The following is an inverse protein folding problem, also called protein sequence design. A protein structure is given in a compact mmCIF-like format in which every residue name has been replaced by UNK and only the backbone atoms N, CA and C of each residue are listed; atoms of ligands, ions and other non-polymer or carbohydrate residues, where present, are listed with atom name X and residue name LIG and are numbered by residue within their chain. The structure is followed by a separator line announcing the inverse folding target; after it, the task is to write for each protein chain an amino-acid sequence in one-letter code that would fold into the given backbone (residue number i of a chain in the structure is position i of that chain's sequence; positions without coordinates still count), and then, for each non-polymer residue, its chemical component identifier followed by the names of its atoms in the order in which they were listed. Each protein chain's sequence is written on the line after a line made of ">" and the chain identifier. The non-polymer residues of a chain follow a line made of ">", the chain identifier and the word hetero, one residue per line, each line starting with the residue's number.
data_IF_510881895267
#
_entry.id   IF_510881895267
#
_cell.length_a   1.000
_cell.length_b   1.000
_cell.length_c   1.000
_cell.angle_alpha   90.00
_cell.angle_beta   90.00
_cell.angle_gamma   90.00
#
_symmetry.space_group_name_H-M   'P 1'
#
loop_
_entity.id
_entity.type
_entity.pdbx_description
1 polymer ?
#
# COMPACT_ATOMS: atom_id res chain seq x y z
N UNK A 1 36.43 -26.83 32.97
CA UNK A 1 36.75 -26.44 31.31
C UNK A 1 36.10 -25.39 31.46
N UNK A 2 36.14 -24.03 31.56
CA UNK A 2 35.78 -22.96 31.11
C UNK A 2 36.09 -22.63 29.78
N UNK A 3 35.13 -22.67 29.11
CA UNK A 3 34.81 -22.26 27.62
C UNK A 3 34.98 -20.47 27.31
N UNK A 4 36.69 -20.46 26.75
CA UNK A 4 36.49 -18.78 26.52
C UNK A 4 35.38 -18.33 25.00
N UNK A 5 34.93 -17.49 25.69
CA UNK A 5 33.72 -16.95 24.56
C UNK A 5 34.00 -16.12 23.13
N UNK A 6 34.76 -16.74 22.19
CA UNK A 6 35.40 -16.30 21.20
C UNK A 6 34.89 -14.67 20.93
N UNK A 7 35.76 -13.40 20.79
CA UNK A 7 35.37 -12.31 20.25
C UNK A 7 34.20 -12.50 19.41
N UNK A 8 33.71 -11.59 18.71
CA UNK A 8 32.68 -11.18 17.30
C UNK A 8 33.73 -10.88 16.66
N UNK A 9 33.72 -12.16 15.39
CA UNK A 9 34.74 -11.43 14.00
C UNK A 9 33.77 -10.14 13.77
N UNK A 10 34.59 -9.32 13.48
CA UNK A 10 33.89 -7.67 12.95
C UNK A 10 33.29 -8.18 11.55
N UNK A 11 31.88 -8.35 11.24
CA UNK A 11 31.73 -8.63 9.69
C UNK A 11 30.83 -9.75 9.57
N UNK A 12 30.70 -10.56 10.88
CA UNK A 12 29.92 -12.20 10.71
C UNK A 12 28.21 -11.38 10.76
N UNK A 13 27.14 -11.29 9.85
CA UNK A 13 25.83 -11.52 9.81
C UNK A 13 25.44 -12.01 10.78
N UNK A 14 24.32 -11.68 12.02
CA UNK A 14 23.46 -12.57 13.15
C UNK A 14 23.23 -13.42 12.61
N UNK A 15 23.49 -14.41 13.26
CA UNK A 15 22.72 -15.77 12.47
C UNK A 15 20.94 -15.76 12.38
N UNK A 16 20.20 -14.88 13.27
CA UNK A 16 18.86 -13.97 12.48
C UNK A 16 18.99 -13.31 11.64
N UNK A 17 19.61 -12.69 11.00
CA UNK A 17 19.83 -11.71 10.18
C UNK A 17 19.94 -12.30 8.22
N UNK A 18 20.76 -13.62 8.28
CA UNK A 18 20.87 -14.16 7.42
C UNK A 18 20.20 -14.81 6.13
N UNK A 19 19.96 -14.67 5.11
CA UNK A 19 18.77 -14.75 4.86
C UNK A 19 17.60 -13.77 4.76
N UNK A 20 17.80 -12.85 5.85
CA UNK A 20 16.21 -11.93 5.54
C UNK A 20 16.51 -11.33 4.55
N UNK A 21 15.36 -11.04 4.46
CA UNK A 21 14.95 -10.49 3.32
C UNK A 21 14.16 -8.68 3.63
N UNK A 22 15.14 -7.83 3.34
CA UNK A 22 14.63 -6.10 3.65
C UNK A 22 13.74 -6.01 2.52
N UNK A 23 12.87 -5.38 2.99
CA UNK A 23 11.82 -4.79 2.07
C UNK A 23 11.52 -3.17 2.47
N UNK A 24 12.44 -2.29 1.16
CA UNK A 24 12.77 -1.07 1.25
C UNK A 24 11.13 -0.30 0.88
N UNK A 25 10.94 0.99 1.79
CA UNK A 25 9.74 1.73 1.81
C UNK A 25 9.37 2.02 0.29
N UNK A 26 10.26 2.59 -0.22
CA UNK A 26 9.62 2.65 -1.64
C UNK A 26 9.09 0.94 -1.98
N UNK A 27 9.05 -0.19 -1.91
CA UNK A 27 8.70 -1.13 -2.61
C UNK A 27 7.19 -1.06 -2.00
N UNK A 28 7.27 -1.19 -0.54
CA UNK A 28 6.29 -1.16 0.22
C UNK A 28 5.11 -0.02 -0.34
N UNK A 29 5.36 1.19 -0.43
CA UNK A 29 4.96 1.86 -1.58
C UNK A 29 4.34 1.81 -2.55
N UNK A 30 4.91 1.06 -3.57
CA UNK A 30 4.64 0.35 -4.58
C UNK A 30 3.10 -1.33 -4.86
N UNK A 31 3.93 -1.47 -3.49
CA UNK A 31 2.77 -2.74 -3.20
C UNK A 31 1.12 -1.90 -2.78
N UNK A 32 1.33 -0.94 -2.05
CA UNK A 32 0.15 0.13 -1.42
C UNK A 32 -0.77 0.58 -2.50
N UNK A 33 -0.04 1.24 -3.75
CA UNK A 33 -0.23 1.84 -4.54
C UNK A 33 -1.11 0.98 -5.83
N UNK A 34 -0.41 -0.34 -5.91
CA UNK A 34 -0.80 -1.48 -6.79
C UNK A 34 -2.34 -1.92 -6.32
N UNK A 35 -1.96 -2.24 -4.92
CA UNK A 35 -3.37 -2.73 -4.13
C UNK A 35 -4.39 -1.68 -4.25
N UNK A 36 -4.13 -0.30 -4.07
CA UNK A 36 -5.37 0.31 -4.40
C UNK A 36 -5.83 0.67 -5.67
N UNK A 37 -4.76 0.59 -6.56
CA UNK A 37 -5.48 0.46 -8.24
C UNK A 37 -6.78 -0.91 -8.33
N UNK A 38 -6.31 -2.13 -7.76
CA UNK A 38 -7.01 -3.28 -7.85
C UNK A 38 -8.22 -3.17 -7.08
N UNK A 39 -7.98 -2.20 -6.00
CA UNK A 39 -9.40 -2.29 -5.25
C UNK A 39 -10.35 -1.52 -5.50
N UNK A 40 -10.19 -0.37 -6.62
CA UNK A 40 -10.99 0.36 -7.39
C UNK A 40 -12.12 -0.19 -8.51
N UNK A 41 -13.34 -0.45 -7.99
CA UNK A 41 -14.07 -1.22 -8.86
C UNK A 41 -14.55 0.03 -10.28
N UNK A 42 -14.19 1.21 -10.71
CA UNK A 42 -14.35 1.99 -11.72
C UNK A 42 -13.43 2.90 -11.01
N UNK A 43 -12.27 2.27 -11.53
CA UNK A 43 -11.36 3.67 -11.89
C UNK A 43 -12.04 5.18 -12.95
N UNK A 44 -12.12 6.37 -12.84
CA UNK A 44 -11.93 7.34 -14.56
C UNK A 44 -11.51 7.20 -15.03
N UNK A 45 -11.62 7.24 -16.29
CA UNK A 45 -10.99 7.23 -17.85
C UNK A 45 -9.89 7.63 -17.71
N UNK A 46 -9.99 8.98 -17.29
CA UNK A 46 -8.83 9.95 -17.90
C UNK A 46 -8.44 10.38 -16.32
N UNK A 47 -9.02 9.27 -15.51
CA UNK A 47 -7.93 10.02 -13.83
C UNK A 47 -6.23 8.94 -13.58
N UNK A 48 -5.92 10.52 -12.89
CA UNK A 48 -4.35 9.28 -12.61
C UNK A 48 -4.74 8.47 -12.21
N UNK A 49 -3.46 7.41 -12.01
CA UNK A 49 -3.47 6.19 -10.99
C UNK A 49 -3.33 6.39 -9.71
N UNK A 50 -3.76 5.53 -8.75
CA UNK A 50 -3.67 5.53 -7.61
C UNK A 50 -2.03 5.55 -7.00
N UNK A 51 -1.44 6.38 -6.28
CA UNK A 51 0.09 6.67 -5.61
C UNK A 51 0.04 6.65 -4.18
N UNK A 52 0.87 6.12 -3.52
CA UNK A 52 1.32 5.85 -2.14
C UNK A 52 2.92 6.22 -1.65
N UNK A 53 2.51 6.67 -0.30
CA UNK A 53 3.13 7.13 0.54
C UNK A 53 3.59 6.35 1.74
N UNK A 54 4.70 5.56 2.03
CA UNK A 54 4.59 4.98 3.36
C UNK A 54 5.60 5.37 4.41
N UNK A 55 5.90 5.32 5.66
CA UNK A 55 6.88 5.49 6.68
C UNK A 55 6.80 3.96 7.29
N UNK A 56 7.95 3.41 7.53
CA UNK A 56 7.99 2.06 8.17
C UNK A 56 8.88 2.78 8.81
N UNK A 57 8.31 1.36 10.67
CA UNK A 57 8.74 1.56 12.02
C UNK A 57 8.98 0.73 12.46
N UNK A 58 10.31 -0.06 12.49
CA UNK A 58 9.91 -2.14 13.36
C UNK A 58 8.90 -2.93 13.14
N UNK A 59 9.00 -2.60 11.58
CA UNK A 59 8.12 -3.96 10.73
C UNK A 59 6.44 -3.43 10.76
N UNK A 60 5.87 -2.13 11.28
CA UNK A 60 4.83 -1.95 11.09
C UNK A 60 4.71 -0.26 10.05
N UNK A 61 3.68 -0.56 9.31
CA UNK A 61 3.95 0.48 7.79
C UNK A 61 2.55 1.48 7.91
N UNK A 62 2.77 2.82 7.89
CA UNK A 62 1.46 3.90 7.60
C UNK A 62 1.58 4.09 6.50
N UNK A 63 0.38 3.98 5.94
CA UNK A 63 0.31 4.06 4.64
C UNK A 63 -0.92 5.01 4.16
N UNK A 64 -0.32 6.46 3.24
CA UNK A 64 -1.18 7.25 2.52
C UNK A 64 -1.38 7.07 1.39
N UNK A 65 -2.61 6.86 0.78
CA UNK A 65 -3.45 6.93 -0.98
C UNK A 65 -4.06 7.89 -1.00
N UNK A 66 -3.34 8.78 -2.27
CA UNK A 66 -3.59 9.42 -3.18
C UNK A 66 -4.41 8.69 -4.33
N UNK A 67 -5.81 9.15 -4.49
CA UNK A 67 -6.70 8.59 -5.23
C UNK A 67 -7.94 9.54 -6.39
N UNK A 68 -8.04 9.51 -7.31
CA UNK A 68 -9.31 9.83 -7.92
C UNK A 68 -9.97 8.79 -8.17
N UNK A 69 -11.62 9.19 -8.00
CA UNK A 69 -12.81 8.65 -8.38
C UNK A 69 -13.95 9.43 -9.01
N UNK A 70 -14.25 8.09 -9.75
CA UNK A 70 -15.93 8.98 -10.85
C UNK A 70 -16.94 9.64 -9.39
N UNK A 71 -17.82 10.10 -10.27
CA UNK A 71 -18.92 10.90 -9.34
C UNK A 71 -19.90 10.89 -10.55
N UNK A 72 -21.16 10.49 -9.90
CA UNK A 72 -21.54 10.03 -8.74
C UNK A 72 -20.95 8.14 -8.28
N UNK A 73 -20.78 8.49 -7.23
CA UNK A 73 -20.20 7.05 -6.43
C UNK A 73 -20.16 6.73 -5.32
N UNK A 74 -20.24 5.34 -4.14
CA UNK A 74 -20.20 5.72 -3.31
C UNK A 74 -19.03 5.95 -2.38
N UNK A 75 -18.42 6.82 -2.48
CA UNK A 75 -16.92 7.63 -1.96
C UNK A 75 -16.47 6.75 -0.86
N UNK A 76 -17.31 6.38 0.45
CA UNK A 76 -17.13 6.00 1.70
C UNK A 76 -17.21 4.57 1.56
N UNK A 77 -17.98 3.87 0.55
CA UNK A 77 -17.41 2.34 0.13
C UNK A 77 -16.15 1.86 -0.45
N UNK A 78 -15.93 2.83 -1.32
CA UNK A 78 -14.24 2.55 -2.37
C UNK A 78 -13.80 2.95 -1.43
N UNK A 79 -13.67 3.96 -0.48
CA UNK A 79 -12.22 4.27 0.29
C UNK A 79 -12.03 2.87 1.56
N UNK A 80 -13.15 2.30 2.24
CA UNK A 80 -13.41 1.09 2.77
C UNK A 80 -12.75 0.07 2.10
N UNK A 81 -12.99 -0.04 0.69
CA UNK A 81 -12.30 -1.41 0.17
C UNK A 81 -11.04 -1.13 0.05
N UNK A 82 -10.57 0.07 -0.52
CA UNK A 82 -9.13 0.59 -0.57
C UNK A 82 -8.49 0.05 0.74
N UNK A 83 -8.77 0.82 1.79
CA UNK A 83 -8.29 0.65 2.95
C UNK A 83 -7.50 -0.62 3.38
N UNK A 84 -8.96 -1.98 3.33
CA UNK A 84 -9.17 -3.41 3.60
C UNK A 84 -7.86 -4.01 2.46
N UNK A 85 -8.11 -3.33 1.09
CA UNK A 85 -7.19 -4.40 0.46
C UNK A 85 -5.73 -4.05 0.61
N UNK A 86 -5.31 -2.63 0.35
CA UNK A 86 -3.99 -2.04 1.12
C UNK A 86 -3.07 -2.85 2.52
N UNK A 87 -4.21 -2.93 3.47
CA UNK A 87 -3.62 -3.21 4.67
C UNK A 87 -3.34 -5.38 4.34
N UNK A 88 -4.01 -5.89 3.70
CA UNK A 88 -4.15 -7.25 3.20
C UNK A 88 -3.20 -7.53 2.51
N UNK A 89 -2.72 -6.87 1.50
CA UNK A 89 -2.10 -7.08 0.62
C UNK A 89 -0.61 -6.65 1.02
N UNK A 90 -0.51 -5.40 2.24
CA UNK A 90 0.55 -4.92 2.89
C UNK A 90 1.32 -6.16 3.81
N UNK A 91 0.37 -6.47 4.27
CA UNK A 91 0.33 -7.52 5.47
C UNK A 91 1.37 -9.09 4.72
N UNK A 92 0.35 -9.16 3.64
CA UNK A 92 0.66 -10.70 2.73
C UNK A 92 2.53 -10.72 2.04
N UNK A 93 2.31 -9.74 1.76
CA UNK A 93 3.53 -9.38 0.46
C UNK A 93 4.51 -8.83 0.67
N UNK A 94 4.63 -7.98 1.79
CA UNK A 94 5.89 -7.39 2.85
C UNK A 94 6.16 -8.09 4.00
N UNK A 95 5.19 -8.80 5.05
CA UNK A 95 5.10 -9.28 6.24
C UNK A 95 5.13 -8.78 7.28
N UNK A 96 4.17 -6.72 6.57
CA UNK A 96 4.15 -5.79 8.06
C UNK A 96 2.91 -5.63 8.12
N UNK A 97 2.72 -4.94 9.79
CA UNK A 97 1.58 -5.07 10.30
C UNK A 97 1.31 -3.64 9.60
N UNK A 98 -0.15 -3.07 9.18
CA UNK A 98 -0.47 -1.84 8.86
C UNK A 98 -0.88 -0.74 9.82
N UNK A 99 -0.48 -0.22 10.40
CA UNK A 99 -1.35 0.34 11.73
C UNK A 99 -2.35 1.49 11.17
N UNK A 100 -2.18 1.87 10.05
CA UNK A 100 -3.12 3.12 9.48
C UNK A 100 -2.95 3.29 8.19
N UNK A 101 -4.30 2.70 7.49
CA UNK A 101 -4.13 3.66 5.98
C UNK A 101 -5.24 4.77 5.90
N UNK A 102 -4.50 5.59 5.77
CA UNK A 102 -5.19 7.33 5.04
C UNK A 102 -5.36 7.54 3.72
N UNK A 103 -6.62 7.61 3.41
CA UNK A 103 -7.16 7.46 2.06
C UNK A 103 -7.64 9.30 1.63
N UNK A 104 -6.39 9.77 0.74
CA UNK A 104 -6.97 11.25 0.27
C UNK A 104 -7.67 10.92 -1.26
N UNK A 105 -9.02 11.33 -1.59
CA UNK A 105 -9.44 11.75 -2.48
C UNK A 105 -9.48 13.13 -3.22
N UNK A 106 -8.30 13.26 -4.47
CA UNK A 106 -7.41 14.07 -4.84
C UNK A 106 -8.54 15.00 -6.07
N UNK A 107 -9.27 14.28 -6.39
CA UNK A 107 -10.06 14.75 -7.81
C UNK A 107 -11.75 13.45 -7.82
N UNK A 108 -12.67 14.37 -8.03
CA UNK A 108 -14.01 13.66 -8.65
C UNK A 108 -13.99 14.02 -10.19
N UNK A 109 -14.33 12.67 -10.87
CA UNK A 109 -14.38 12.87 -11.87
C UNK A 109 -15.97 12.93 -12.50
N UNK A 110 -16.89 13.78 -13.03
CA UNK A 110 -18.15 13.47 -13.70
C UNK A 110 -18.42 12.48 -14.71
N UNK A 111 -18.99 11.31 -14.27
CA UNK A 111 -19.46 10.54 -15.81
C UNK A 111 -20.23 11.09 -16.53
N UNK A 112 -19.90 11.32 -17.70
CA UNK A 112 -20.90 12.39 -18.59
C UNK A 112 -22.25 11.13 -19.07
N UNK A 113 -23.25 11.94 -18.46
CA UNK A 113 -24.21 10.92 -19.07
C UNK A 113 -24.22 10.32 -20.22
N UNK A 114 -24.71 8.44 -20.31
CA UNK A 114 -24.66 8.52 -21.81
C UNK A 114 -25.41 9.45 -22.78
N UNK A 115 -25.02 9.81 -23.63
CA UNK A 115 -25.99 10.48 -24.78
C UNK A 115 -26.68 9.53 -25.48
N UNK A 116 -28.11 9.88 -24.48
CA UNK A 116 -29.14 8.76 -24.82
C UNK A 116 -29.96 9.55 -26.52
N UNK A 117 -29.23 8.60 -27.16
CA UNK A 117 -29.96 8.67 -28.62
C UNK A 117 -31.25 9.06 -28.45
N UNK A 118 -31.69 9.67 -28.22
CA UNK A 118 -33.39 10.06 -28.72
C UNK A 118 -33.99 10.06 -29.42
N UNK A 119 -34.43 8.73 -30.16
CA UNK A 119 -35.24 8.53 -31.06
C UNK A 119 -36.79 8.92 -31.01
#
# INVERSE_FOLDING_TARGET
>A
MTRTAAAPVAGAIPAAERGATRIADRVVAKIAARAAREALAEPPEEGREPHATVDVRDGSARVRIGMELTYPSDIGAQCASVRRQVASRVGELAGMTVSEVTVLVERLHRVAPESGRMR
#
